data_IF_597729683085
#
_entry.id   IF_597729683085
#
_cell.length_a   1.000
_cell.length_b   1.000
_cell.length_c   1.000
_cell.angle_alpha   90.00
_cell.angle_beta   90.00
_cell.angle_gamma   90.00
#
_symmetry.space_group_name_H-M   'P 1'
#
loop_
_entity.id
_entity.type
_entity.pdbx_description
1 polymer ?
#
# COMPACT_ATOMS: atom_id res chain seq x y z
N UNK A 1 -9.38 32.76 -2.18
CA UNK A 1 -8.65 32.01 -1.01
C UNK A 1 -7.82 30.71 -1.91
N UNK A 2 -6.03 30.82 -1.45
CA UNK A 2 -5.92 29.71 -2.02
C UNK A 2 -6.01 28.46 -1.27
N UNK A 3 -6.86 27.53 -1.80
CA UNK A 3 -6.94 26.09 -1.42
C UNK A 3 -5.57 25.40 -1.10
N UNK A 4 -5.72 24.97 0.04
CA UNK A 4 -4.42 24.17 0.95
C UNK A 4 -4.16 22.80 -0.13
N UNK A 5 -2.56 22.73 0.25
CA UNK A 5 -2.19 21.84 -1.29
C UNK A 5 -2.49 20.77 -1.19
N UNK A 6 -2.86 19.84 -0.55
CA UNK A 6 -3.71 18.64 -0.25
C UNK A 6 -4.94 18.12 -1.13
N UNK A 7 -5.93 19.23 -1.36
CA UNK A 7 -6.83 18.60 -2.46
C UNK A 7 -6.25 19.03 -3.84
N UNK A 8 -5.92 19.90 -3.76
CA UNK A 8 -4.73 20.24 -4.78
C UNK A 8 -4.26 18.82 -5.45
N UNK A 9 -3.17 18.29 -4.54
CA UNK A 9 -2.54 17.08 -4.86
C UNK A 9 -3.42 15.87 -5.36
N UNK A 10 -4.62 15.63 -4.87
CA UNK A 10 -5.87 14.91 -5.10
C UNK A 10 -6.40 15.05 -6.49
N UNK A 11 -6.68 16.25 -6.71
CA UNK A 11 -7.34 16.47 -7.96
C UNK A 11 -6.65 16.49 -8.79
N UNK A 12 -5.26 17.01 -9.07
CA UNK A 12 -3.71 16.12 -10.11
C UNK A 12 -3.32 14.91 -10.31
N UNK A 13 -4.21 14.28 -8.91
CA UNK A 13 -4.04 12.61 -9.22
C UNK A 13 -5.07 12.08 -9.70
N UNK A 14 -6.58 12.57 -9.63
CA UNK A 14 -7.84 12.21 -9.85
C UNK A 14 -7.71 12.02 -11.26
N UNK A 15 -7.49 12.31 -12.28
CA UNK A 15 -7.25 11.40 -13.70
C UNK A 15 -6.42 10.00 -13.66
N UNK A 16 -5.60 9.89 -13.12
CA UNK A 16 -4.81 8.61 -12.83
C UNK A 16 -5.65 7.83 -12.36
N UNK A 17 -6.82 7.50 -11.58
CA UNK A 17 -7.93 7.16 -10.80
C UNK A 17 -8.85 6.77 -11.81
N UNK A 18 -9.17 7.68 -12.92
CA UNK A 18 -10.00 7.22 -14.00
C UNK A 18 -9.26 6.61 -15.23
N UNK A 19 -8.12 6.13 -15.50
CA UNK A 19 -7.22 5.99 -16.04
C UNK A 19 -7.37 3.97 -16.08
N UNK A 20 -7.78 3.84 -14.87
CA UNK A 20 -8.30 2.01 -14.88
C UNK A 20 -9.46 2.02 -15.35
N UNK A 21 -10.53 2.75 -15.24
CA UNK A 21 -12.10 2.19 -15.60
C UNK A 21 -12.34 2.54 -17.64
N UNK A 22 -11.07 3.75 -18.03
CA UNK A 22 -11.44 3.93 -19.24
C UNK A 22 -10.29 2.64 -20.17
N UNK A 23 -9.10 2.60 -19.44
CA UNK A 23 -8.54 1.66 -19.96
C UNK A 23 -9.01 0.25 -20.45
N UNK A 24 -9.65 -0.14 -19.42
CA UNK A 24 -10.56 -1.74 -19.20
C UNK A 24 -11.68 -1.67 -20.21
N UNK A 25 -12.63 -0.33 -20.34
CA UNK A 25 -13.72 0.12 -21.23
C UNK A 25 -12.86 -0.13 -22.39
N UNK A 26 -11.87 0.68 -22.46
CA UNK A 26 -11.14 0.49 -24.29
C UNK A 26 -10.68 -0.67 -25.15
N UNK A 27 -9.93 -1.64 -23.34
CA UNK A 27 -9.68 -3.22 -23.92
C UNK A 27 -10.72 -4.01 -24.17
N UNK A 28 -12.16 -3.89 -23.46
CA UNK A 28 -13.40 -4.62 -23.90
C UNK A 28 -13.83 -4.40 -25.23
N UNK A 29 -13.80 -3.19 -26.03
CA UNK A 29 -13.87 -3.04 -26.73
C UNK A 29 -12.97 -2.74 -28.29
N UNK A 30 -11.46 -3.10 -28.08
CA UNK A 30 -10.77 -3.93 -28.75
C UNK A 30 -10.94 -5.40 -28.74
N UNK A 31 -10.88 -5.55 -28.00
CA UNK A 31 -11.51 -7.50 -28.37
C UNK A 31 -12.55 -7.83 -28.74
N UNK A 32 -13.78 -6.92 -28.97
CA UNK A 32 -14.62 -6.78 -29.80
C UNK A 32 -14.64 -6.84 -31.01
N UNK A 33 -13.44 -6.12 -31.47
CA UNK A 33 -13.53 -5.42 -32.66
C UNK A 33 -12.17 -7.12 -33.23
N UNK A 34 -11.36 -7.14 -32.80
CA UNK A 34 -10.22 -8.28 -32.98
C UNK A 34 -10.44 -9.74 -33.07
N UNK A 35 -11.70 -10.09 -31.94
CA UNK A 35 -12.28 -11.51 -31.11
C UNK A 35 -13.48 -11.60 -32.24
N UNK A 36 -13.59 -12.28 -33.07
CA UNK A 36 -15.00 -12.34 -33.38
C UNK A 36 -15.84 -13.90 -32.86
N UNK A 37 -15.22 -13.98 -32.08
CA UNK A 37 -15.96 -15.64 -30.97
C UNK A 37 -16.40 -14.81 -29.65
N UNK A 38 -15.40 -13.53 -29.33
CA UNK A 38 -16.02 -12.62 -28.16
C UNK A 38 -17.87 -12.37 -27.95
N UNK A 39 -18.66 -12.66 -28.18
CA UNK A 39 -19.82 -12.32 -27.54
C UNK A 39 -19.87 -11.77 -25.52
N UNK A 40 -19.39 -10.21 -26.17
CA UNK A 40 -19.31 -10.00 -24.26
C UNK A 40 -20.81 -9.77 -24.40
N UNK A 41 -21.31 -10.70 -23.09
CA UNK A 41 -22.51 -9.76 -22.35
C UNK A 41 -22.31 -8.42 -21.10
N UNK A 42 -23.23 -7.60 -21.39
CA UNK A 42 -23.03 -6.38 -20.66
C UNK A 42 -22.97 -6.37 -19.01
N UNK A 43 -23.04 -7.71 -18.26
CA UNK A 43 -22.61 -8.10 -17.65
C UNK A 43 -21.00 -8.15 -17.26
N UNK A 44 -20.48 -8.92 -17.94
CA UNK A 44 -18.29 -8.94 -18.08
C UNK A 44 -17.86 -7.68 -18.50
N UNK A 45 -18.97 -6.57 -18.68
CA UNK A 45 -17.92 -5.45 -19.10
C UNK A 45 -17.87 -4.64 -18.03
N UNK A 46 -19.79 -4.58 -17.11
CA UNK A 46 -19.55 -4.27 -15.95
C UNK A 46 -19.01 -4.33 -14.75
N UNK A 47 -18.33 -5.92 -14.71
CA UNK A 47 -17.47 -6.43 -13.78
C UNK A 47 -16.37 -5.88 -14.31
N UNK A 48 -15.32 -5.83 -14.98
CA UNK A 48 -14.39 -5.30 -15.58
C UNK A 48 -14.13 -3.92 -15.29
N UNK A 49 -15.17 -3.02 -15.79
CA UNK A 49 -14.84 -1.71 -15.42
C UNK A 49 -14.76 -1.78 -14.04
N UNK A 50 -15.78 -2.24 -13.04
CA UNK A 50 -15.83 -2.11 -12.17
C UNK A 50 -14.75 -2.72 -10.98
N UNK A 51 -13.52 -3.77 -11.19
CA UNK A 51 -13.11 -4.42 -11.14
C UNK A 51 -11.82 -3.79 -11.34
N UNK A 52 -11.59 -2.83 -12.60
CA UNK A 52 -10.33 -2.48 -13.53
C UNK A 52 -10.10 -1.35 -12.02
N UNK A 53 -10.72 -0.28 -11.35
CA UNK A 53 -10.45 0.69 -10.50
C UNK A 53 -9.16 0.10 -9.78
N UNK A 54 -10.02 -1.06 -8.33
CA UNK A 54 -9.51 -1.31 -7.79
C UNK A 54 -8.16 -2.19 -7.70
N UNK A 55 -8.20 -2.93 -9.01
CA UNK A 55 -6.90 -3.85 -9.58
C UNK A 55 -5.75 -2.81 -9.80
N UNK A 56 -5.89 -1.35 -10.47
CA UNK A 56 -4.85 -0.57 -10.46
C UNK A 56 -4.46 0.20 -9.43
N UNK A 57 -5.38 0.48 -8.89
CA UNK A 57 -5.09 1.17 -7.45
C UNK A 57 -3.86 0.17 -6.57
N UNK A 58 -4.54 -1.27 -6.60
CA UNK A 58 -3.37 -2.00 -5.79
C UNK A 58 -2.11 -2.13 -6.97
N UNK A 59 -1.97 -2.18 -7.99
CA UNK A 59 -0.76 -2.47 -9.22
C UNK A 59 0.07 -0.94 -8.85
N UNK A 60 -0.30 0.15 -8.53
CA UNK A 60 0.43 1.47 -8.60
C UNK A 60 0.53 1.08 -7.25
N UNK A 61 0.20 0.60 -5.86
CA UNK A 61 0.53 0.63 -4.59
C UNK A 61 1.55 -0.26 -4.61
N UNK A 62 1.13 -1.73 -5.23
CA UNK A 62 2.49 -2.56 -4.97
C UNK A 62 3.87 -1.93 -6.29
N UNK A 63 3.66 -1.03 -6.93
CA UNK A 63 4.65 -0.32 -7.76
C UNK A 63 5.89 0.16 -6.78
N UNK A 64 5.25 0.55 -5.91
CA UNK A 64 6.33 1.62 -4.90
C UNK A 64 7.06 0.95 -4.30
N UNK A 65 6.69 -0.65 -3.46
CA UNK A 65 7.34 -1.46 -3.44
C UNK A 65 8.30 -2.17 -3.90
N UNK A 66 8.22 -2.34 -4.82
CA UNK A 66 9.02 -2.79 -6.29
C UNK A 66 9.83 -1.91 -6.84
N UNK A 67 9.82 -0.88 -6.90
CA UNK A 67 10.70 0.78 -6.48
C UNK A 67 11.90 0.36 -5.55
N UNK A 68 11.48 0.81 -4.14
CA UNK A 68 11.86 0.45 -3.25
C UNK A 68 12.95 -0.68 -3.11
N UNK A 69 12.53 -1.92 -3.32
CA UNK A 69 13.36 -2.79 -3.51
C UNK A 69 14.61 -2.67 -4.52
N UNK A 70 14.12 -2.33 -5.53
CA UNK A 70 15.23 -2.29 -6.80
C UNK A 70 16.11 -1.31 -6.09
N UNK A 71 15.80 0.20 -5.42
CA UNK A 71 16.38 1.12 -5.14
C UNK A 71 17.41 0.99 -3.89
N UNK A 72 16.90 -0.31 -2.88
CA UNK A 72 17.73 -0.71 -1.80
C UNK A 72 18.90 -1.42 -2.22
N UNK A 73 18.69 -2.35 -3.46
CA UNK A 73 19.37 -3.74 -3.78
C UNK A 73 20.69 -2.38 -4.50
N UNK A 74 20.11 -1.50 -5.17
CA UNK A 74 21.35 -0.81 -5.78
C UNK A 74 22.24 -0.22 -5.30
N UNK A 75 21.31 0.17 -3.92
CA UNK A 75 23.02 1.04 -3.06
C UNK A 75 23.00 -0.29 -1.83
N UNK A 76 23.05 -1.39 -2.27
CA UNK A 76 23.87 -2.68 -1.54
C UNK A 76 22.76 -3.14 0.05
N UNK A 77 21.93 -2.25 0.57
CA UNK A 77 20.90 -2.02 1.73
C UNK A 77 20.05 -3.42 1.14
N UNK A 78 19.57 -3.93 1.99
CA UNK A 78 18.36 -4.58 2.53
C UNK A 78 17.03 -4.34 3.21
N UNK A 79 15.85 -4.65 2.82
CA UNK A 79 14.75 -4.01 3.34
C UNK A 79 14.45 -5.08 4.34
N UNK A 80 13.83 -4.36 5.32
CA UNK A 80 13.80 -5.18 6.51
C UNK A 80 12.39 -5.59 6.80
N UNK A 81 12.59 -7.12 6.89
CA UNK A 81 11.56 -8.31 7.45
C UNK A 81 10.11 -7.53 7.70
N UNK A 82 9.28 -8.00 6.99
CA UNK A 82 7.57 -7.27 7.03
C UNK A 82 6.72 -8.55 7.88
N UNK A 83 6.07 -7.70 8.56
CA UNK A 83 5.33 -8.62 9.47
C UNK A 83 4.41 -8.92 8.30
N UNK A 84 3.55 -10.56 8.73
CA UNK A 84 3.21 -11.20 7.37
C UNK A 84 1.33 -10.78 7.82
N UNK A 85 1.36 -10.72 6.63
CA UNK A 85 -0.41 -10.94 6.88
C UNK A 85 -0.95 -11.29 5.45
N UNK A 86 -1.68 -12.29 5.28
CA UNK A 86 -2.60 -12.49 4.09
C UNK A 86 -3.37 -12.17 3.31
N UNK A 87 -4.13 -10.86 3.82
CA UNK A 87 -5.02 -10.02 3.20
C UNK A 87 -4.13 -8.78 2.65
N UNK A 88 -4.79 -9.07 1.59
CA UNK A 88 -4.63 -7.75 0.73
C UNK A 88 -4.63 -6.24 1.64
N UNK A 89 -3.57 -5.68 1.48
CA UNK A 89 -3.05 -4.31 1.84
C UNK A 89 -2.98 -4.24 3.48
N UNK A 90 -2.95 -5.65 4.63
CA UNK A 90 -2.54 -5.68 5.62
C UNK A 90 -3.91 -5.40 6.32
N UNK A 91 -4.89 -5.55 6.51
CA UNK A 91 -6.40 -5.36 6.55
C UNK A 91 -6.63 -6.16 7.99
N UNK A 92 -5.69 -7.18 8.17
CA UNK A 92 -6.44 -8.31 9.17
C UNK A 92 -4.97 -7.79 10.36
N UNK A 93 -4.01 -7.19 10.08
CA UNK A 93 -3.19 -6.74 10.90
C UNK A 93 -4.10 -5.33 11.66
N UNK A 94 -4.77 -4.46 10.70
CA UNK A 94 -5.51 -3.39 11.32
C UNK A 94 -6.40 -3.97 12.39
N UNK A 95 -6.92 -4.83 11.71
CA UNK A 95 -8.25 -5.40 12.89
C UNK A 95 -7.50 -5.79 14.20
N UNK A 96 -6.53 -7.00 13.87
CA UNK A 96 -5.62 -7.19 15.43
C UNK A 96 -5.61 -6.10 15.84
N UNK A 97 -4.91 -5.43 15.37
CA UNK A 97 -4.11 -3.82 16.15
C UNK A 97 -5.56 -2.89 16.91
N UNK A 98 -6.40 -3.06 16.83
CA UNK A 98 -7.91 -2.24 16.96
C UNK A 98 -8.40 -3.36 17.78
N UNK A 99 -8.49 -4.21 18.06
CA UNK A 99 -9.03 -5.30 18.98
C UNK A 99 -7.62 -5.50 19.80
N UNK A 100 -6.69 -5.45 19.76
CA UNK A 100 -5.82 -5.14 20.98
C UNK A 100 -5.58 -3.44 21.89
N UNK A 101 -6.49 -2.38 21.01
CA UNK A 101 -6.27 -1.32 21.19
C UNK A 101 -7.76 -1.17 22.36
N UNK A 102 -8.43 -2.07 22.27
CA UNK A 102 -9.87 -2.50 23.20
C UNK A 102 -9.53 -3.02 24.37
N UNK A 103 -8.45 -3.71 24.29
CA UNK A 103 -7.70 -4.85 25.47
C UNK A 103 -6.83 -4.76 25.59
N UNK A 104 -5.73 -3.74 25.60
CA UNK A 104 -4.39 -2.84 25.74
C UNK A 104 -3.95 -1.89 25.49
N UNK A 105 -2.20 -1.70 25.50
CA UNK A 105 -2.07 -0.43 24.55
C UNK A 105 -1.49 -1.03 23.25
N UNK A 106 -1.45 -0.25 21.87
CA UNK A 106 -0.70 -0.84 20.72
C UNK A 106 0.39 -1.26 20.92
N UNK A 107 1.52 -0.42 21.77
CA UNK A 107 2.75 -1.17 21.72
C UNK A 107 2.79 -2.62 22.21
N UNK A 108 1.77 -2.87 22.95
CA UNK A 108 2.07 -4.63 23.58
C UNK A 108 2.25 -5.33 22.13
N UNK A 109 1.96 -5.34 20.96
CA UNK A 109 2.04 -6.05 20.09
C UNK A 109 2.93 -6.29 19.29
N UNK A 110 3.98 -5.19 19.72
CA UNK A 110 5.29 -4.54 19.04
C UNK A 110 6.06 -5.35 18.77
N UNK A 111 6.73 -5.99 20.44
CA UNK A 111 7.59 -6.94 20.80
C UNK A 111 7.35 -8.69 20.31
N UNK A 112 6.15 -8.46 19.65
CA UNK A 112 5.49 -10.35 19.40
C UNK A 112 6.71 -10.03 18.06
N UNK A 113 5.82 -8.81 17.50
CA UNK A 113 6.35 -8.71 16.43
C UNK A 113 7.75 -9.01 15.62
N UNK A 114 8.55 -8.24 16.40
CA UNK A 114 10.27 -7.81 16.54
C UNK A 114 10.60 -9.50 16.63
N UNK A 115 10.09 -10.20 17.57
CA UNK A 115 10.28 -11.62 17.91
C UNK A 115 9.96 -12.17 16.70
N UNK A 116 8.71 -12.19 15.67
CA UNK A 116 8.24 -12.63 14.80
C UNK A 116 9.39 -12.58 13.27
N UNK A 117 9.72 -10.92 13.42
CA UNK A 117 10.79 -10.96 12.35
C UNK A 117 12.10 -11.02 12.88
N UNK A 118 12.48 -11.39 13.77
CA UNK A 118 13.53 -11.93 14.58
C UNK A 118 14.63 -10.71 14.72
N UNK A 119 14.21 -9.24 15.28
CA UNK A 119 15.10 -8.70 15.34
C UNK A 119 14.31 -7.17 15.55
N UNK A 120 14.98 -6.05 15.98
CA UNK A 120 14.07 -4.89 16.56
C UNK A 120 13.94 -3.72 15.44
N UNK A 121 14.35 -4.15 14.07
CA UNK A 121 13.88 -3.47 12.92
C UNK A 121 12.91 -4.27 11.73
N UNK A 122 11.78 -4.02 11.79
CA UNK A 122 10.66 -4.42 11.22
C UNK A 122 9.53 -3.43 10.34
N UNK A 123 9.28 -3.92 9.31
CA UNK A 123 8.12 -3.13 8.34
C UNK A 123 7.09 -3.56 8.50
N UNK A 124 6.03 -2.66 9.19
CA UNK A 124 4.44 -2.78 9.18
C UNK A 124 3.73 -2.27 8.65
N UNK A 125 3.63 -3.21 7.59
CA UNK A 125 2.22 -2.57 6.08
C UNK A 125 1.33 -2.29 6.50
N UNK A 126 0.50 -1.20 6.76
CA UNK A 126 -0.82 -0.70 6.87
C UNK A 126 -1.52 0.12 5.62
N UNK A 127 -2.37 -0.49 4.92
CA UNK A 127 -2.79 0.19 3.76
C UNK A 127 -2.27 0.60 2.70
N UNK A 128 -1.74 -0.78 2.41
CA UNK A 128 -0.37 -0.69 1.70
C UNK A 128 1.21 0.18 1.65
N UNK A 129 0.82 1.20 3.06
CA UNK A 129 2.08 1.87 2.78
C UNK A 129 2.68 1.57 4.23
N UNK A 130 4.40 1.37 4.12
CA UNK A 130 5.05 0.90 4.16
C UNK A 130 5.45 1.84 5.89
N UNK A 131 5.45 1.22 7.09
CA UNK A 131 5.83 1.77 8.24
C UNK A 131 7.08 0.84 9.35
N UNK A 132 8.08 1.74 8.66
CA UNK A 132 9.19 1.15 9.42
C UNK A 132 9.24 1.37 11.17
N UNK A 133 9.17 0.12 12.15
CA UNK A 133 9.66 0.61 13.36
C UNK A 133 10.77 -0.35 13.46
N UNK A 134 11.25 0.65 14.90
CA UNK A 134 12.85 -0.02 15.14
C UNK A 134 12.60 0.34 16.57
N UNK A 135 13.08 -0.76 17.29
CA UNK A 135 13.49 -0.50 18.65
C UNK A 135 14.76 -0.57 19.35
N UNK A 136 15.68 -0.38 18.45
CA UNK A 136 17.10 -0.03 18.32
C UNK A 136 17.38 1.26 19.67
N UNK A 137 17.83 1.07 20.77
CA UNK A 137 18.00 2.47 21.10
C UNK A 137 18.62 3.41 20.93
N UNK A 138 19.76 2.94 20.28
CA UNK A 138 20.58 3.97 19.29
C UNK A 138 19.69 4.91 18.25
N UNK A 139 18.87 4.16 17.03
CA UNK A 139 18.18 4.34 16.23
C UNK A 139 16.84 6.18 16.79
N UNK A 140 16.28 4.90 18.20
CA UNK A 140 14.92 5.82 19.04
C UNK A 140 15.90 7.28 19.32
N UNK A 141 16.97 6.78 20.04
CA UNK A 141 17.47 8.38 20.49
C UNK A 141 18.22 9.03 19.63
N UNK A 142 18.18 9.15 18.23
CA UNK A 142 18.37 9.22 17.05
C UNK A 142 17.35 10.51 16.38
N UNK A 143 15.91 9.43 16.36
CA UNK A 143 14.59 10.17 16.16
C UNK A 143 14.46 11.19 17.39
N UNK A 144 14.30 10.94 18.57
CA UNK A 144 13.91 11.62 18.77
C UNK A 144 14.76 12.89 19.47
N UNK A 145 15.95 13.10 19.11
CA UNK A 145 17.07 13.94 19.11
C UNK A 145 16.56 15.26 17.95
N UNK A 146 16.07 14.53 17.05
CA UNK A 146 15.68 14.94 15.81
C UNK A 146 14.81 16.17 16.30
N UNK A 147 13.28 15.61 17.10
CA UNK A 147 12.34 16.19 17.22
C UNK A 147 12.69 17.43 18.63
N UNK A 148 13.22 17.21 19.48
CA UNK A 148 14.41 18.21 20.32
C UNK A 148 14.58 19.83 19.65
N UNK A 149 14.83 19.53 18.28
CA UNK A 149 15.07 20.75 18.05
C UNK A 149 14.29 21.33 16.91
N UNK A 150 13.01 21.46 16.79
CA UNK A 150 11.98 21.99 16.15
C UNK A 150 11.21 22.64 16.93
#
# INVERSE_FOLDING_TARGET
MPLPPRPLYLAQRGPQLLAGPITAYALTQLAHRFVPAYESTTFQTVVAVLLSGPILFALLLSYDDVKNYFAARVLGARLPPRVLDYSPGNVWSIVKELRAVEAGYLTDGIEENAEYCGGYVFNLRILFQNRMITLEPEHLKAVTVVYEWR
#
